data_IF_803787797078
#
_entry.id   IF_803787797078
#
_cell.length_a   1.000
_cell.length_b   1.000
_cell.length_c   1.000
_cell.angle_alpha   90.00
_cell.angle_beta   90.00
_cell.angle_gamma   90.00
#
_symmetry.space_group_name_H-M   'P 1'
#
loop_
_entity.id
_entity.type
_entity.pdbx_description
1 polymer ?
#
# COMPACT_ATOMS: atom_id res chain seq x y z
N UNK A 1 -23.22 22.93 -10.17
CA UNK A 1 -23.22 21.98 -10.57
C UNK A 1 -22.18 21.19 -9.64
N UNK A 2 -22.47 20.35 -8.44
CA UNK A 2 -22.54 19.82 -7.44
C UNK A 2 -21.45 18.64 -8.00
N UNK A 3 -19.93 18.67 -8.65
CA UNK A 3 -19.65 17.62 -9.03
C UNK A 3 -18.59 16.68 -7.88
N UNK A 4 -19.53 15.87 -7.07
CA UNK A 4 -18.63 15.03 -6.30
C UNK A 4 -18.51 13.78 -6.88
N UNK A 5 -17.18 14.00 -7.39
CA UNK A 5 -16.38 12.87 -7.77
C UNK A 5 -16.87 11.48 -6.87
N UNK A 6 -16.99 10.83 -5.99
CA UNK A 6 -17.51 9.95 -5.39
C UNK A 6 -19.14 9.52 -5.16
N UNK A 7 -19.59 10.48 -6.24
CA UNK A 7 -21.27 9.85 -6.47
C UNK A 7 -21.42 9.51 -7.61
N UNK A 8 -20.28 10.27 -8.82
CA UNK A 8 -20.37 9.53 -9.57
C UNK A 8 -19.60 8.50 -10.00
N UNK A 9 -18.57 7.77 -9.14
CA UNK A 9 -17.65 6.91 -8.75
C UNK A 9 -19.21 5.80 -8.86
N UNK A 10 -19.81 5.65 -7.42
CA UNK A 10 -20.90 4.97 -6.73
C UNK A 10 -22.30 4.80 -7.70
N UNK A 11 -22.50 5.59 -8.51
CA UNK A 11 -22.98 6.12 -9.48
C UNK A 11 -22.56 4.87 -10.52
N UNK A 12 -21.40 5.05 -11.38
CA UNK A 12 -21.27 4.03 -12.40
C UNK A 12 -21.04 2.68 -11.76
N UNK A 13 -20.56 2.67 -10.65
CA UNK A 13 -20.94 0.65 -10.05
C UNK A 13 -22.08 0.18 -9.98
N UNK A 14 -22.94 1.28 -9.78
CA UNK A 14 -24.59 0.72 -8.91
C UNK A 14 -25.33 0.30 -10.75
N UNK A 15 -24.59 1.40 -11.92
CA UNK A 15 -25.40 1.29 -12.68
C UNK A 15 -24.45 -0.12 -13.92
N UNK A 16 -23.48 0.01 -13.48
CA UNK A 16 -22.88 -1.53 -14.02
C UNK A 16 -23.28 -2.83 -13.09
N UNK A 17 -23.72 -2.76 -11.82
CA UNK A 17 -24.41 -4.32 -10.88
C UNK A 17 -25.64 -4.35 -11.73
N UNK A 18 -26.79 -2.67 -11.92
CA UNK A 18 -27.82 -2.58 -12.48
C UNK A 18 -28.06 -3.83 -14.01
N UNK A 19 -27.27 -3.56 -14.63
CA UNK A 19 -26.56 -3.53 -16.28
C UNK A 19 -26.72 -4.84 -16.45
N UNK A 20 -25.86 -5.63 -15.60
CA UNK A 20 -25.34 -6.89 -15.15
C UNK A 20 -26.51 -7.68 -14.73
N UNK A 21 -27.03 -7.47 -13.69
CA UNK A 21 -28.28 -7.94 -13.62
C UNK A 21 -29.39 -8.24 -14.68
N UNK A 22 -29.64 -7.09 -15.02
CA UNK A 22 -30.64 -7.41 -16.48
C UNK A 22 -30.42 -8.12 -17.33
N UNK A 23 -28.79 -7.96 -17.61
CA UNK A 23 -28.63 -8.78 -19.36
C UNK A 23 -28.64 -10.59 -18.57
N UNK A 24 -27.50 -11.05 -17.64
CA UNK A 24 -27.28 -11.76 -17.23
C UNK A 24 -27.95 -12.50 -16.01
N UNK A 25 -29.00 -11.98 -15.47
CA UNK A 25 -30.02 -12.57 -14.19
C UNK A 25 -29.04 -12.47 -13.31
N UNK A 26 -29.97 -12.71 -12.09
CA UNK A 26 -29.52 -13.41 -10.66
C UNK A 26 -28.12 -14.50 -10.51
N UNK A 27 -28.55 -15.33 -11.83
CA UNK A 27 -27.18 -16.35 -11.74
C UNK A 27 -26.04 -15.75 -12.30
N UNK A 28 -25.82 -14.93 -13.24
CA UNK A 28 -24.95 -14.58 -13.76
C UNK A 28 -24.66 -13.35 -12.43
N UNK A 29 -24.69 -12.74 -12.20
CA UNK A 29 -24.31 -11.64 -11.06
C UNK A 29 -23.51 -12.17 -10.20
N UNK A 30 -23.95 -13.89 -9.73
CA UNK A 30 -23.32 -14.55 -8.18
C UNK A 30 -21.34 -14.51 -9.34
N UNK A 31 -21.57 -14.40 -10.69
CA UNK A 31 -19.64 -14.41 -10.93
C UNK A 31 -19.66 -13.71 -11.13
N UNK A 32 -20.11 -12.09 -11.36
CA UNK A 32 -19.63 -10.66 -12.01
C UNK A 32 -19.84 -10.23 -10.03
N UNK A 33 -20.27 -10.57 -8.97
CA UNK A 33 -20.56 -9.55 -8.02
C UNK A 33 -18.88 -9.38 -7.68
N UNK A 34 -17.99 -10.26 -7.51
CA UNK A 34 -17.05 -10.17 -7.33
C UNK A 34 -16.16 -9.18 -7.63
N UNK A 35 -15.74 -8.92 -9.20
CA UNK A 35 -15.42 -7.52 -9.80
C UNK A 35 -16.25 -6.57 -9.67
N UNK A 36 -17.45 -6.24 -9.61
CA UNK A 36 -18.25 -5.57 -9.34
C UNK A 36 -17.61 -4.95 -8.13
N UNK A 37 -17.81 -5.93 -6.82
CA UNK A 37 -17.41 -5.11 -5.67
C UNK A 37 -16.06 -4.38 -5.60
N UNK A 38 -14.87 -5.58 -6.54
CA UNK A 38 -13.54 -5.09 -6.12
C UNK A 38 -13.54 -3.34 -7.13
N UNK A 39 -14.32 -3.33 -7.83
CA UNK A 39 -14.38 -1.52 -8.74
C UNK A 39 -14.70 -0.61 -7.08
N UNK A 40 -15.21 -1.06 -6.36
CA UNK A 40 -15.24 0.08 -5.27
C UNK A 40 -13.87 0.29 -4.59
N UNK A 41 -12.62 -0.04 -4.44
CA UNK A 41 -11.56 0.57 -4.67
C UNK A 41 -10.99 1.51 -5.38
N UNK A 42 -12.21 1.80 -6.90
CA UNK A 42 -11.30 2.44 -7.58
C UNK A 42 -12.31 3.72 -7.19
N UNK A 43 -13.01 3.30 -6.53
CA UNK A 43 -13.83 4.78 -6.36
C UNK A 43 -12.76 5.96 -5.47
N UNK A 44 -12.61 7.24 -5.72
CA UNK A 44 -11.68 7.57 -4.61
C UNK A 44 -12.74 8.35 -3.26
N UNK A 45 -12.19 7.46 -2.20
CA UNK A 45 -12.80 7.63 -0.65
C UNK A 45 -13.02 9.04 -0.08
N UNK A 46 -13.98 9.66 0.19
CA UNK A 46 -13.28 11.07 0.82
C UNK A 46 -12.34 11.34 1.06
N UNK A 47 -12.09 12.16 0.54
CA UNK A 47 -10.70 13.07 1.02
C UNK A 47 -10.74 13.22 1.95
N UNK A 48 -11.50 13.78 2.98
CA UNK A 48 -11.74 14.31 4.08
C UNK A 48 -10.96 12.79 5.27
N UNK A 49 -11.63 11.60 5.42
CA UNK A 49 -11.51 10.08 5.41
C UNK A 49 -10.12 9.94 5.22
N UNK A 50 -9.66 10.26 4.07
CA UNK A 50 -8.01 9.37 3.20
C UNK A 50 -7.50 10.79 3.94
N UNK A 51 -7.50 11.94 3.96
CA UNK A 51 -6.39 13.08 4.75
C UNK A 51 -5.80 12.58 6.16
N UNK A 52 -6.93 12.23 7.07
CA UNK A 52 -7.11 11.54 8.31
C UNK A 52 -6.20 10.26 8.65
N UNK A 53 -6.54 9.53 7.54
CA UNK A 53 -5.91 8.32 7.85
C UNK A 53 -4.12 8.11 7.26
N UNK A 54 -4.47 9.08 5.88
CA UNK A 54 -2.97 9.18 5.39
C UNK A 54 -2.18 9.67 6.45
N UNK A 55 -2.16 10.87 7.41
CA UNK A 55 -1.43 11.69 7.75
C UNK A 55 -1.01 10.50 9.44
N UNK A 56 -1.87 9.76 9.52
CA UNK A 56 -1.55 8.87 11.21
C UNK A 56 -0.42 7.82 10.03
N UNK A 57 -0.49 7.26 8.65
CA UNK A 57 0.02 6.55 8.39
C UNK A 57 1.63 6.92 8.31
N UNK A 58 1.27 8.62 7.91
CA UNK A 58 2.73 8.96 7.57
C UNK A 58 3.67 9.35 8.78
N UNK A 59 2.95 9.80 9.97
CA UNK A 59 3.70 9.19 10.91
C UNK A 59 3.98 8.19 11.43
N UNK A 60 2.99 6.91 11.70
CA UNK A 60 3.55 5.53 11.77
C UNK A 60 5.35 5.48 10.78
N UNK A 61 4.67 5.26 9.28
CA UNK A 61 5.82 5.67 8.51
C UNK A 61 7.22 6.45 8.56
N UNK A 62 7.14 7.21 9.44
CA UNK A 62 7.90 8.30 9.60
C UNK A 62 8.94 7.49 10.87
N UNK A 63 8.49 7.08 11.91
CA UNK A 63 8.94 6.73 13.23
C UNK A 63 9.40 5.63 12.73
N UNK A 64 8.66 4.11 12.14
CA UNK A 64 9.50 3.17 11.50
C UNK A 64 10.58 3.25 10.86
N UNK A 65 10.43 4.28 9.80
CA UNK A 65 11.79 4.03 9.43
C UNK A 65 13.10 4.91 9.67
N UNK A 66 12.65 5.91 10.67
CA UNK A 66 13.78 6.03 11.64
C UNK A 66 14.88 5.54 12.48
N UNK A 67 13.50 4.76 13.26
CA UNK A 67 13.90 2.82 13.82
C UNK A 67 14.73 2.09 13.01
N UNK A 68 14.39 1.80 11.70
CA UNK A 68 15.01 1.14 10.92
C UNK A 68 16.90 1.42 10.35
N UNK A 69 16.46 2.91 9.86
CA UNK A 69 17.59 3.38 9.56
C UNK A 69 18.78 3.95 10.88
N UNK A 70 17.99 4.16 12.05
CA UNK A 70 18.99 4.15 13.11
C UNK A 70 19.77 2.78 13.60
N UNK A 71 19.13 2.06 13.70
CA UNK A 71 19.92 0.65 13.51
C UNK A 71 20.68 0.15 12.15
N UNK A 72 20.45 0.71 11.55
CA UNK A 72 21.62 0.74 10.57
C UNK A 72 22.94 1.71 10.33
N UNK A 73 22.49 2.87 11.10
CA UNK A 73 23.23 4.32 11.12
C UNK A 73 24.88 3.74 11.94
N UNK A 74 25.32 3.08 12.46
CA UNK A 74 26.45 2.47 13.08
C UNK A 74 27.44 1.65 11.66
N UNK A 75 26.77 0.97 10.88
CA UNK A 75 26.90 -0.25 10.07
C UNK A 75 27.52 0.81 8.76
N UNK A 76 27.01 1.97 8.59
CA UNK A 76 26.83 2.83 7.34
C UNK A 76 27.52 3.80 7.44
N UNK A 77 28.10 4.63 8.92
CA UNK A 77 28.15 5.59 9.36
C UNK A 77 27.64 6.97 9.57
N UNK A 78 26.36 6.68 9.34
CA UNK A 78 25.50 8.31 9.73
C UNK A 78 24.74 8.44 10.91
N UNK A 79 24.12 9.24 11.20
CA UNK A 79 23.34 9.70 12.28
C UNK A 79 21.87 10.29 12.26
N UNK A 80 21.01 9.73 12.58
CA UNK A 80 19.54 10.45 11.87
C UNK A 80 18.46 10.96 13.17
N UNK A 81 18.28 11.85 12.59
CA UNK A 81 16.92 12.54 13.32
C UNK A 81 15.62 12.70 12.92
N UNK A 82 14.57 12.41 13.82
CA UNK A 82 13.74 12.35 13.04
C UNK A 82 12.31 13.45 13.92
N UNK A 83 12.28 14.91 12.86
CA UNK A 83 11.59 16.35 13.19
C UNK A 83 10.04 16.11 13.07
N UNK A 84 9.14 15.31 13.55
CA UNK A 84 7.70 15.71 12.94
C UNK A 84 7.59 14.51 11.89
N UNK A 85 7.84 15.01 11.14
CA UNK A 85 7.81 13.53 9.63
C UNK A 85 8.85 13.64 8.66
N UNK A 86 9.75 14.87 8.92
CA UNK A 86 11.08 14.34 8.23
C UNK A 86 12.14 14.19 8.73
N UNK A 87 12.89 13.32 8.17
CA UNK A 87 13.70 12.86 8.69
C UNK A 87 15.33 13.32 8.55
N UNK A 88 16.49 13.88 9.26
CA UNK A 88 17.27 14.56 9.33
C UNK A 88 18.17 13.65 8.93
N UNK A 89 18.99 13.38 7.83
CA UNK A 89 20.13 12.17 8.22
C UNK A 89 21.42 13.62 7.74
N UNK A 90 22.49 12.94 9.10
CA UNK A 90 23.66 13.30 8.90
C UNK A 90 25.14 12.20 8.44
N UNK A 91 25.50 11.80 7.12
CA UNK A 91 26.45 11.60 6.80
C UNK A 91 27.84 11.92 7.72
N UNK A 92 28.95 10.45 7.64
CA UNK A 92 29.90 10.79 8.45
C UNK A 92 30.82 12.11 7.59
N UNK A 93 30.37 12.37 6.02
CA UNK A 93 31.39 12.32 4.94
C UNK A 93 29.88 13.52 4.11
N UNK A 94 29.80 14.56 4.55
CA UNK A 94 28.72 15.61 3.59
C UNK A 94 27.76 16.20 4.41
N UNK A 95 27.11 16.99 3.83
CA UNK A 95 25.97 18.00 4.20
C UNK A 95 24.79 16.89 4.71
N UNK A 96 24.00 17.74 5.37
CA UNK A 96 22.73 17.53 6.21
C UNK A 96 21.53 17.15 4.65
N UNK A 97 21.17 15.93 4.81
CA UNK A 97 19.83 15.24 3.98
C UNK A 97 18.67 15.35 4.54
N UNK A 98 17.94 16.03 4.07
CA UNK A 98 16.37 15.84 4.44
C UNK A 98 15.12 15.66 3.72
N UNK A 99 15.21 14.85 4.33
CA UNK A 99 14.33 13.40 3.90
C UNK A 99 12.77 13.61 4.29
N UNK A 100 11.72 14.57 3.76
CA UNK A 100 10.29 14.61 4.10
C UNK A 100 9.28 13.41 3.50
N UNK A 101 9.51 13.07 4.44
CA UNK A 101 8.80 11.48 4.05
C UNK A 101 7.27 11.81 3.62
N UNK A 102 6.13 13.29 4.09
CA UNK A 102 5.25 13.45 3.18
C UNK A 102 5.14 13.64 2.23
N UNK A 103 6.71 13.90 1.43
CA UNK A 103 6.97 14.14 -0.07
C UNK A 103 7.69 12.88 -0.50
N UNK A 104 8.35 12.20 0.21
CA UNK A 104 8.59 10.72 0.08
C UNK A 104 7.81 9.95 -0.13
N UNK A 105 6.64 10.13 0.59
CA UNK A 105 5.23 9.02 0.48
C UNK A 105 4.79 10.01 -0.73
N UNK A 106 4.40 9.58 -1.65
CA UNK A 106 3.57 10.54 -2.33
C UNK A 106 1.77 9.94 -2.35
N UNK A 107 1.26 10.72 -1.00
CA UNK A 107 0.39 10.81 -0.55
C UNK A 107 -0.79 9.64 -0.46
N UNK A 108 -2.00 10.11 -0.52
CA UNK A 108 -3.61 8.81 -0.67
C UNK A 108 -3.52 8.39 -1.95
N UNK A 109 -2.29 8.17 -3.31
CA UNK A 109 -2.42 7.24 -4.05
C UNK A 109 -2.11 5.62 -3.69
N UNK A 110 -1.06 5.84 -3.03
CA UNK A 110 -0.20 4.60 -2.78
C UNK A 110 -1.31 3.77 -1.77
N UNK A 111 -1.52 4.30 -0.92
CA UNK A 111 -2.36 3.26 0.67
C UNK A 111 -3.64 2.59 -0.46
N UNK A 112 -4.18 3.49 -1.45
CA UNK A 112 -5.76 2.81 -1.69
C UNK A 112 -4.93 1.85 -3.25
N UNK A 113 -3.57 2.02 -3.89
CA UNK A 113 -3.00 1.14 -4.65
C UNK A 113 -2.72 -0.45 -3.89
N UNK A 114 -2.14 0.01 -2.78
CA UNK A 114 -1.97 -1.42 -1.95
C UNK A 114 -3.19 -2.00 -1.08
N UNK A 115 -4.02 -1.49 -1.14
CA UNK A 115 -5.43 -2.07 -0.28
C UNK A 115 -5.85 -2.57 -1.81
N UNK A 116 -5.99 -2.00 -2.66
CA UNK A 116 -6.52 -2.29 -4.28
C UNK A 116 -5.75 -3.84 -4.63
N UNK A 117 -4.58 -3.43 -4.48
CA UNK A 117 -3.90 -4.70 -4.67
C UNK A 117 -3.70 -5.60 -3.83
N UNK A 118 -3.99 -5.52 -2.60
CA UNK A 118 -4.30 -6.57 -1.46
C UNK A 118 -5.24 -7.57 -1.98
N UNK A 119 -6.49 -6.80 -2.43
CA UNK A 119 -7.67 -6.98 -2.66
C UNK A 119 -7.50 -7.89 -3.77
N UNK A 120 -7.04 -7.36 -5.09
CA UNK A 120 -6.78 -8.47 -5.87
C UNK A 120 -5.83 -9.75 -6.07
N UNK A 121 -4.44 -9.95 -5.07
CA UNK A 121 -4.42 -10.97 -4.76
C UNK A 121 -5.22 -11.79 -3.53
N UNK A 122 -5.87 -11.40 -2.82
CA UNK A 122 -7.12 -11.81 -2.04
C UNK A 122 -8.26 -12.56 -2.81
N UNK A 123 -8.91 -12.03 -3.92
CA UNK A 123 -9.66 -12.52 -4.61
C UNK A 123 -8.84 -12.96 -6.05
N UNK A 124 -7.68 -13.31 -6.00
CA UNK A 124 -6.75 -14.59 -7.20
C UNK A 124 -6.38 -15.71 -6.37
N UNK A 125 -6.27 -15.68 -5.24
CA UNK A 125 -5.12 -16.44 -4.55
C UNK A 125 -6.46 -17.40 -3.51
N UNK A 126 -7.55 -16.69 -3.21
CA UNK A 126 -8.27 -17.14 -1.89
C UNK A 126 -9.56 -17.59 -2.50
N UNK A 127 -10.21 -19.01 -1.83
CA UNK A 127 -11.40 -19.60 -2.72
C UNK A 127 -12.61 -19.19 -1.32
N UNK A 128 -12.11 -18.70 -0.15
CA UNK A 128 -12.44 -19.24 0.79
C UNK A 128 -13.02 -17.52 1.51
N UNK A 129 -14.56 -17.27 1.47
CA UNK A 129 -14.35 -16.10 1.93
C UNK A 129 -14.06 -15.26 3.45
N UNK A 130 -13.67 -16.17 4.49
CA UNK A 130 -12.81 -15.95 5.34
C UNK A 130 -11.48 -15.53 5.22
N UNK A 131 -11.30 -16.50 4.06
CA UNK A 131 -9.44 -16.30 3.64
C UNK A 131 -9.46 -14.36 3.58
N UNK A 132 -10.50 -14.09 2.61
CA UNK A 132 -10.46 -12.72 2.04
C UNK A 132 -10.16 -12.18 2.84
N UNK A 133 -11.63 -11.83 4.32
CA UNK A 133 -11.56 -10.77 5.05
C UNK A 133 -9.89 -10.84 6.07
N UNK A 134 -9.40 -12.25 6.64
CA UNK A 134 -8.45 -12.13 6.65
C UNK A 134 -7.57 -11.36 6.14
N UNK A 135 -6.73 -11.98 5.16
CA UNK A 135 -5.90 -10.92 4.13
C UNK A 135 -6.25 -9.71 4.23
N UNK A 136 -7.73 -9.23 3.84
CA UNK A 136 -8.25 -7.63 3.66
C UNK A 136 -7.34 -7.06 5.02
N UNK A 137 -7.80 -7.75 6.29
CA UNK A 137 -7.10 -6.87 7.70
C UNK A 137 -5.78 -7.01 7.28
N UNK A 138 -5.16 -8.01 6.90
CA UNK A 138 -3.35 -8.32 6.77
C UNK A 138 -2.87 -7.10 6.07
N UNK A 139 -4.02 -6.62 5.16
CA UNK A 139 -3.26 -5.89 4.12
C UNK A 139 -2.66 -4.49 4.73
N UNK A 140 -3.93 -4.39 6.09
CA UNK A 140 -3.41 -2.63 6.66
C UNK A 140 -1.45 -2.39 6.89
N UNK A 141 -1.58 -3.47 7.91
CA UNK A 141 -0.06 -3.67 8.36
C UNK A 141 0.55 -4.23 7.99
N UNK A 142 0.87 -4.78 6.64
CA UNK A 142 1.44 -5.03 5.68
C UNK A 142 1.80 -4.08 4.80
N UNK A 143 0.76 -3.13 4.43
CA UNK A 143 1.30 -1.65 3.78
C UNK A 143 1.79 -0.90 4.34
N UNK A 144 1.81 -0.58 5.83
CA UNK A 144 2.44 0.21 6.73
C UNK A 144 3.62 -0.59 6.17
N UNK A 145 4.05 -1.56 6.59
CA UNK A 145 5.59 -2.27 6.88
C UNK A 145 6.18 -1.93 5.22
N UNK A 146 5.35 -2.64 4.32
CA UNK A 146 6.33 -1.89 2.97
C UNK A 146 6.40 -0.32 2.65
N UNK A 147 5.53 0.26 3.44
CA UNK A 147 5.57 1.68 3.41
C UNK A 147 7.11 2.39 4.05
N UNK A 148 7.41 1.44 5.28
CA UNK A 148 8.20 1.60 6.17
C UNK A 148 9.57 1.80 5.59
N UNK A 149 9.76 0.21 5.01
CA UNK A 149 10.61 -0.42 4.21
C UNK A 149 11.08 0.98 2.62
N UNK A 150 10.14 1.68 2.47
CA UNK A 150 10.15 2.33 0.94
C UNK A 150 10.83 3.32 1.54
N UNK A 151 10.08 4.15 2.87
CA UNK A 151 11.05 5.39 3.31
C UNK A 151 12.55 5.15 3.38
N UNK A 152 12.81 4.07 4.35
CA UNK A 152 13.72 3.59 4.57
C UNK A 152 14.88 3.39 3.54
N UNK A 153 14.61 2.50 2.76
CA UNK A 153 15.58 2.33 1.19
C UNK A 153 15.90 3.53 0.63
N UNK A 154 15.00 4.17 0.11
CA UNK A 154 15.05 5.71 -0.41
C UNK A 154 15.84 6.68 0.79
N UNK A 155 16.01 6.84 1.89
CA UNK A 155 16.78 7.64 2.74
C UNK A 155 18.28 6.68 2.52
N UNK A 156 18.19 5.57 2.56
CA UNK A 156 19.71 5.02 2.05
C UNK A 156 20.31 5.27 0.86
N UNK A 157 19.08 5.04 0.00
CA UNK A 157 19.56 5.83 -1.50
C UNK A 157 20.05 7.16 -1.27
N UNK A 158 19.47 7.81 -0.85
CA UNK A 158 19.74 9.28 -0.68
C UNK A 158 20.96 9.57 -0.22
N UNK A 159 21.90 8.73 0.62
CA UNK A 159 23.30 9.26 1.18
C UNK A 159 24.10 8.71 0.57
N UNK A 160 23.61 7.83 -1.32
CA UNK A 160 24.81 7.95 -1.96
C UNK A 160 25.29 9.20 -2.81
N UNK A 161 23.42 9.35 -3.62
CA UNK A 161 23.69 10.67 -4.31
C UNK A 161 22.49 12.13 -3.61
N UNK A 162 22.76 12.63 -3.62
CA UNK A 162 21.76 13.38 -3.21
C UNK A 162 20.94 14.24 -4.11
N UNK A 163 21.19 14.06 -4.97
CA UNK A 163 20.47 14.35 -6.46
C UNK A 163 19.38 13.45 -6.56
N UNK A 164 19.62 12.02 -6.30
CA UNK A 164 18.58 10.98 -6.49
C UNK A 164 17.32 11.53 -5.93
N UNK A 165 17.13 11.97 -4.59
CA UNK A 165 16.55 12.85 -3.62
C UNK A 165 15.55 14.11 -3.95
N UNK A 166 15.89 14.45 -5.02
CA UNK A 166 15.65 15.90 -5.67
C UNK A 166 15.41 15.50 -7.02
N UNK A 167 13.91 15.87 -7.19
CA UNK A 167 13.67 15.07 -8.86
C UNK A 167 13.10 14.26 -9.65
N UNK A 168 12.88 14.26 -10.58
CA UNK A 168 12.35 12.81 -11.61
C UNK A 168 12.65 11.38 -10.97
N UNK A 169 14.26 11.70 -10.40
CA UNK A 169 14.39 10.45 -9.60
C UNK A 169 14.05 9.70 -8.91
N UNK A 170 13.36 10.71 -8.00
CA UNK A 170 12.42 10.32 -6.74
C UNK A 170 11.12 9.69 -6.97
N UNK A 171 10.43 9.83 -8.25
CA UNK A 171 8.85 9.31 -8.74
C UNK A 171 9.27 8.36 -9.22
N UNK A 172 10.88 7.79 -10.33
CA UNK A 172 11.15 6.82 -10.32
C UNK A 172 11.52 5.26 -9.16
N UNK A 173 12.48 5.65 -8.56
CA UNK A 173 12.68 5.25 -7.29
C UNK A 173 11.31 4.86 -6.73
N UNK A 174 10.58 5.36 -6.14
CA UNK A 174 9.07 5.54 -5.79
C UNK A 174 8.45 4.26 -6.31
N UNK A 175 8.45 4.15 -7.75
CA UNK A 175 7.83 3.39 -8.77
C UNK A 175 8.34 2.39 -9.19
N UNK A 176 9.62 2.11 -9.09
CA UNK A 176 10.56 0.80 -8.96
C UNK A 176 10.04 0.04 -7.70
N UNK A 177 10.21 0.59 -6.18
CA UNK A 177 9.59 -0.38 -5.23
C UNK A 177 8.21 -0.48 -5.15
N UNK A 178 7.22 -0.26 -5.89
CA UNK A 178 6.54 -0.92 -6.28
C UNK A 178 6.34 -2.74 -6.36
N UNK A 179 7.91 -2.39 -7.11
CA UNK A 179 7.73 -4.11 -7.79
C UNK A 179 8.02 -4.59 -6.61
N UNK A 180 9.21 -4.61 -5.70
CA UNK A 180 9.13 -5.75 -4.74
C UNK A 180 8.37 -5.57 -3.57
N UNK A 181 7.34 -4.28 -3.45
CA UNK A 181 6.07 -4.92 -2.30
C UNK A 181 5.10 -5.90 -3.22
N UNK A 182 4.93 -5.88 -4.52
CA UNK A 182 4.43 -7.09 -5.38
C UNK A 182 4.60 -7.93 -4.88
N UNK A 183 5.72 -8.33 -4.99
CA UNK A 183 6.14 -9.27 -4.66
C UNK A 183 6.34 -10.11 -3.64
N UNK A 184 6.46 -8.91 -2.40
CA UNK A 184 6.00 -9.38 -0.69
C UNK A 184 4.39 -9.67 -0.73
N UNK A 185 3.66 -9.16 -1.60
CA UNK A 185 2.16 -8.68 -1.33
C UNK A 185 1.69 -10.75 -1.90
N UNK A 186 2.58 -11.34 -3.07
CA UNK A 186 1.91 -12.51 -3.52
C UNK A 186 2.61 -13.54 -2.61
N UNK A 187 4.09 -13.62 -2.45
CA UNK A 187 4.68 -13.87 -0.96
C UNK A 187 3.61 -14.34 -0.07
N UNK A 188 3.30 -13.34 0.61
CA UNK A 188 1.97 -13.66 1.41
C UNK A 188 1.48 -14.33 1.26
N UNK A 189 0.67 -13.84 0.06
CA UNK A 189 -0.81 -15.00 -0.26
C UNK A 189 -0.28 -16.55 -0.77
N UNK A 190 0.59 -16.75 -1.22
CA UNK A 190 1.57 -18.08 -0.79
C UNK A 190 1.69 -18.63 0.59
N UNK A 191 2.26 -17.43 1.33
CA UNK A 191 2.61 -18.42 2.72
C UNK A 191 0.98 -18.68 3.20
N UNK A 192 0.38 -17.75 3.32
CA UNK A 192 -1.36 -18.09 3.91
C UNK A 192 -1.96 -18.92 3.07
N UNK A 193 -1.66 -19.17 1.87
CA UNK A 193 -2.33 -20.81 1.02
C UNK A 193 -1.50 -21.79 1.83
N UNK A 194 -0.01 -21.47 1.78
CA UNK A 194 0.61 -22.83 2.01
C UNK A 194 0.32 -23.38 3.81
N UNK A 195 0.33 -21.96 4.88
CA UNK A 195 0.00 -22.59 6.30
C UNK A 195 -1.30 -23.37 6.53
N UNK A 196 -2.21 -22.79 5.65
CA UNK A 196 -3.68 -23.06 6.06
C UNK A 196 -3.98 -24.68 4.79
N UNK A 197 -3.14 -24.69 3.83
CA UNK A 197 -3.13 -26.02 3.31
C UNK A 197 -2.90 -26.91 4.38
N UNK A 198 -3.68 -27.26 5.67
CA UNK A 198 -3.69 -28.99 6.42
C UNK A 198 -3.87 -29.91 4.91
N UNK A 199 -3.12 -30.63 5.11
CA UNK A 199 -3.14 -31.35 4.20
C UNK A 199 -4.84 -32.52 4.07
N UNK A 200 -5.71 -32.67 3.05
CA UNK A 200 -6.81 -33.78 2.74
C UNK A 200 -6.84 -34.63 3.91
N UNK A 201 -7.25 -34.83 4.86
CA UNK A 201 -7.31 -36.10 5.75
C UNK A 201 -8.54 -35.82 6.81
N UNK A 202 -9.49 -36.38 6.63
CA UNK A 202 -10.58 -36.74 7.30
C UNK A 202 -11.76 -36.86 7.09
N UNK A 203 -12.26 -37.03 6.27
CA UNK A 203 -14.02 -37.51 6.07
C UNK A 203 -14.36 -38.84 7.30
N UNK A 204 -15.28 -38.33 8.28
CA UNK A 204 -15.47 -39.18 8.99
C UNK A 204 -16.96 -38.92 9.36
#
# INVERSE_FOLDING_TARGET
TISNHMVQGFAMILTLFGLVLLMLGPRGMRYCFMPICYLVFCVTLAQMVMERVTFQLKLIASKGSWILLDVLGPVFGYTIDLTGNTLHIYPSTGPEIPLNVADACSGMRMVVAFFALAGAVALLTTNRWWQRIALMLLAGPVAVAMNIIRVAVLGLVSLVDPELASGDAHMVIGTLLLIPSLFFFLGLGWVLDRLISEPEGGKA
#
